data_IF_665150083128
#
_entry.id   IF_665150083128
#
_cell.length_a   1.000
_cell.length_b   1.000
_cell.length_c   1.000
_cell.angle_alpha   90.00
_cell.angle_beta   90.00
_cell.angle_gamma   90.00
#
_symmetry.space_group_name_H-M   'P 1'
#
loop_
_entity.id
_entity.type
_entity.pdbx_description
1 polymer ?
#
# COMPACT_ATOMS: atom_id res chain seq x y z
N UNK A 1 -14.20 -8.95 -21.28
CA UNK A 1 -13.99 -8.42 -20.41
C UNK A 1 -12.67 -7.89 -20.46
N UNK A 2 -12.85 -6.81 -21.18
CA UNK A 2 -11.26 -5.75 -21.08
C UNK A 2 -11.25 -5.39 -19.73
N UNK A 3 -10.16 -5.77 -19.36
CA UNK A 3 -9.14 -5.45 -17.80
C UNK A 3 -8.88 -4.40 -17.71
N UNK A 4 -9.36 -3.67 -16.81
CA UNK A 4 -8.40 -2.46 -16.47
C UNK A 4 -7.10 -2.57 -15.93
N UNK A 5 -6.26 -2.11 -16.59
CA UNK A 5 -5.04 -1.53 -16.36
C UNK A 5 -4.80 -0.79 -14.60
N UNK A 6 -3.22 -1.07 -13.66
CA UNK A 6 -3.43 -0.28 -13.22
C UNK A 6 -3.54 0.76 -12.82
N UNK A 7 -3.04 1.79 -14.71
CA UNK A 7 -2.74 3.08 -14.80
C UNK A 7 -3.69 3.42 -14.65
N UNK A 8 -4.61 2.91 -15.88
CA UNK A 8 -6.40 3.74 -15.88
C UNK A 8 -7.28 3.61 -14.51
N UNK A 9 -6.74 2.48 -13.26
CA UNK A 9 -7.32 2.45 -12.11
C UNK A 9 -7.03 3.61 -11.06
N UNK A 10 -5.87 4.01 -11.38
CA UNK A 10 -5.02 5.16 -10.32
C UNK A 10 -5.71 6.43 -10.96
N UNK A 11 -5.82 6.69 -11.79
CA UNK A 11 -6.24 7.82 -12.54
C UNK A 11 -7.58 7.97 -12.34
N UNK A 12 -8.30 6.88 -12.23
CA UNK A 12 -9.77 7.24 -11.89
C UNK A 12 -9.73 7.05 -10.19
N UNK A 13 -8.81 6.83 -9.60
CA UNK A 13 -8.64 7.45 -7.92
C UNK A 13 -8.51 8.58 -8.18
N UNK A 14 -7.46 8.87 -8.32
CA UNK A 14 -6.73 10.52 -8.31
C UNK A 14 -7.75 11.55 -9.03
N UNK A 15 -8.74 11.41 -9.86
CA UNK A 15 -10.25 12.06 -10.71
C UNK A 15 -11.10 11.97 -9.22
N UNK A 16 -11.55 11.06 -8.37
CA UNK A 16 -12.32 10.65 -7.31
C UNK A 16 -11.85 11.38 -6.43
N UNK A 17 -10.49 11.26 -5.93
CA UNK A 17 -10.18 12.25 -4.95
C UNK A 17 -10.17 13.48 -5.09
N UNK A 18 -9.43 13.91 -6.24
CA UNK A 18 -9.62 15.39 -6.84
C UNK A 18 -11.23 16.22 -6.73
N UNK A 19 -12.16 15.36 -7.71
CA UNK A 19 -13.73 16.11 -7.44
C UNK A 19 -14.46 16.19 -5.93
N UNK A 20 -13.70 15.71 -5.13
CA UNK A 20 -13.86 15.54 -3.08
C UNK A 20 -12.62 16.09 -2.65
N UNK A 21 -12.15 17.40 -3.81
CA UNK A 21 -11.08 17.93 -2.52
C UNK A 21 -10.28 17.01 -1.71
N UNK A 22 -10.26 16.16 -1.74
CA UNK A 22 -9.02 15.14 -0.72
C UNK A 22 -7.78 15.38 -0.99
N UNK A 23 -7.29 15.02 -2.08
CA UNK A 23 -5.98 15.81 -2.60
C UNK A 23 -5.21 17.20 -2.37
N UNK A 24 -6.06 18.01 -2.18
CA UNK A 24 -6.26 19.21 -1.57
C UNK A 24 -6.22 19.03 0.18
N UNK A 25 -6.40 18.40 0.81
CA UNK A 25 -6.83 18.53 2.18
C UNK A 25 -5.05 18.77 3.18
N UNK A 26 -5.39 18.55 4.40
CA UNK A 26 -4.31 18.67 5.22
C UNK A 26 -3.36 17.01 5.20
N UNK A 27 -2.82 16.76 4.58
CA UNK A 27 -1.88 15.50 4.42
C UNK A 27 -2.41 14.36 5.84
N UNK A 28 -2.71 15.14 7.02
CA UNK A 28 -2.80 14.58 8.10
C UNK A 28 -4.19 13.38 8.03
N UNK A 29 -5.20 13.94 7.45
CA UNK A 29 -6.62 13.08 6.90
C UNK A 29 -6.23 11.95 6.11
N UNK A 30 -5.31 12.10 5.65
CA UNK A 30 -4.97 10.52 4.74
C UNK A 30 -4.44 9.69 5.45
N UNK A 31 -3.19 10.60 6.44
CA UNK A 31 -2.65 9.41 7.29
C UNK A 31 -3.12 8.80 8.57
N UNK A 32 -4.12 9.81 8.82
CA UNK A 32 -4.84 9.09 10.16
C UNK A 32 -5.82 8.06 9.16
N UNK A 33 -6.48 8.39 8.01
CA UNK A 33 -7.15 7.10 6.95
C UNK A 33 -6.14 5.66 7.35
N UNK A 34 -4.89 5.88 6.59
CA UNK A 34 -4.00 5.32 6.42
C UNK A 34 -4.62 4.15 8.36
N UNK A 35 -4.36 4.86 9.11
CA UNK A 35 -4.56 4.36 10.76
C UNK A 35 -5.71 3.59 10.74
N UNK A 36 -6.81 3.94 10.60
CA UNK A 36 -7.87 3.46 10.17
C UNK A 36 -7.85 1.98 9.74
N UNK A 37 -7.46 2.03 8.58
CA UNK A 37 -7.86 1.33 7.70
C UNK A 37 -6.82 0.15 7.76
N UNK A 38 -5.59 -0.05 8.33
CA UNK A 38 -4.51 -0.77 8.78
C UNK A 38 -5.63 -1.33 10.39
N UNK A 39 -6.22 -0.90 10.98
CA UNK A 39 -6.95 -1.41 12.27
C UNK A 39 -7.96 -2.21 11.59
N UNK A 40 -8.69 -1.66 10.78
CA UNK A 40 -9.67 -2.82 9.78
C UNK A 40 -9.44 -3.98 9.38
N UNK A 41 -8.21 -3.77 8.37
CA UNK A 41 -7.52 -4.91 8.25
C UNK A 41 -7.24 -6.06 9.28
N UNK A 42 -6.41 -5.75 10.05
CA UNK A 42 -6.08 -6.25 11.26
C UNK A 42 -7.42 -7.15 12.00
N UNK A 43 -8.35 -6.27 12.11
CA UNK A 43 -9.55 -7.16 12.41
C UNK A 43 -10.24 -8.22 11.48
N UNK A 44 -10.15 -7.74 10.70
CA UNK A 44 -11.31 -8.19 9.31
C UNK A 44 -10.05 -9.64 8.95
N UNK A 45 -8.47 -9.57 9.66
CA UNK A 45 -7.69 -10.78 9.51
C UNK A 45 -7.96 -11.82 10.27
N UNK A 46 -8.12 -10.89 11.85
CA UNK A 46 -8.17 -11.73 13.40
C UNK A 46 -9.72 -12.61 13.03
N UNK A 47 -10.67 -12.16 12.40
CA UNK A 47 -12.08 -12.57 12.64
C UNK A 47 -11.99 -13.43 11.58
N UNK A 48 -11.09 -13.65 10.74
CA UNK A 48 -10.95 -14.44 9.37
C UNK A 48 -12.54 -14.00 8.42
N UNK A 49 -12.75 -12.83 8.41
CA UNK A 49 -13.84 -12.06 7.42
C UNK A 49 -12.54 -11.43 5.99
N UNK A 50 -13.29 -12.95 5.22
CA UNK A 50 -12.70 -12.65 3.74
C UNK A 50 -13.08 -11.91 2.97
N UNK A 51 -13.96 -11.28 2.93
CA UNK A 51 -14.72 -9.96 1.85
C UNK A 51 -13.72 -8.66 2.86
N UNK A 52 -14.45 -8.50 4.12
CA UNK A 52 -13.97 -7.54 4.41
C UNK A 52 -12.31 -7.00 4.69
N UNK A 53 -11.73 -8.13 4.63
CA UNK A 53 -9.58 -8.57 4.28
C UNK A 53 -9.85 -7.75 3.22
N UNK A 54 -10.53 -8.56 1.89
CA UNK A 54 -10.32 -7.90 0.29
C UNK A 54 -10.86 -6.20 0.83
N UNK A 55 -11.92 -5.91 1.12
CA UNK A 55 -12.12 -4.36 1.38
C UNK A 55 -11.02 -3.73 1.63
N UNK A 56 -10.75 -3.89 2.94
CA UNK A 56 -9.49 -2.82 3.96
C UNK A 56 -8.18 -3.74 3.14
N UNK A 57 -7.62 -3.90 2.36
CA UNK A 57 -6.39 -4.09 1.79
C UNK A 57 -6.84 -3.18 0.52
N UNK A 58 -7.91 -2.92 -0.18
CA UNK A 58 -7.96 -2.13 -1.22
C UNK A 58 -7.99 -0.42 -0.79
N UNK A 59 -8.94 -0.20 0.50
CA UNK A 59 -9.17 0.70 1.20
C UNK A 59 -7.47 1.75 1.46
N UNK A 60 -6.88 0.88 2.38
CA UNK A 60 -5.00 1.17 2.45
C UNK A 60 -4.74 0.92 1.49
N UNK A 61 -4.39 0.81 0.59
CA UNK A 61 -3.72 0.89 -0.51
C UNK A 61 -4.48 2.76 -1.74
N UNK A 62 -5.45 2.87 -1.57
CA UNK A 62 -6.59 4.09 -1.90
C UNK A 62 -5.76 5.08 -1.02
N UNK A 63 -5.48 4.78 0.28
CA UNK A 63 -5.75 5.99 1.11
C UNK A 63 -4.16 6.14 0.89
N UNK A 64 -2.94 5.00 0.70
CA UNK A 64 -1.56 5.75 0.67
C UNK A 64 -1.33 6.03 -1.11
N UNK A 65 -2.12 6.18 -1.81
CA UNK A 65 -1.75 6.68 -3.25
C UNK A 65 -2.65 7.96 -2.87
N UNK A 66 -3.70 8.25 -2.26
CA UNK A 66 -4.18 9.86 -2.41
C UNK A 66 -2.48 10.71 -1.14
N UNK A 67 -2.43 9.98 -0.08
CA UNK A 67 -1.60 10.30 0.92
C UNK A 67 -0.30 10.94 -0.24
N UNK A 68 0.28 10.15 -0.83
CA UNK A 68 1.52 10.13 -1.75
C UNK A 68 1.15 11.32 -2.48
N UNK A 69 0.01 11.27 -3.36
CA UNK A 69 -0.27 13.19 -3.71
C UNK A 69 -0.30 13.99 -2.65
N UNK A 70 -0.98 14.22 -1.97
CA UNK A 70 -0.86 15.42 -0.98
C UNK A 70 0.85 15.49 -0.12
N UNK A 71 1.52 14.33 -0.41
CA UNK A 71 2.96 14.78 0.13
C UNK A 71 4.33 15.02 -0.92
N UNK A 72 3.51 15.26 -2.31
CA UNK A 72 4.20 14.99 -3.11
C UNK A 72 5.23 14.27 -3.78
N UNK A 73 5.00 12.97 -3.58
CA UNK A 73 6.07 11.54 -3.61
C UNK A 73 5.11 10.79 -4.46
N UNK A 74 5.76 10.39 -5.92
CA UNK A 74 5.29 9.52 -6.87
C UNK A 74 5.36 8.41 -6.40
N UNK A 75 4.15 7.25 -6.51
CA UNK A 75 3.19 6.26 -5.87
C UNK A 75 4.66 5.32 -6.33
N UNK A 76 4.40 5.32 -7.92
CA UNK A 76 4.76 4.29 -8.51
C UNK A 76 6.27 4.21 -8.53
N UNK A 77 6.96 5.78 -8.67
CA UNK A 77 8.36 5.63 -8.27
C UNK A 77 8.93 5.14 -7.20
N UNK A 78 8.03 5.52 -5.88
CA UNK A 78 8.54 5.18 -4.35
C UNK A 78 8.48 3.29 -4.83
N UNK A 79 7.62 2.87 -5.36
CA UNK A 79 7.09 1.05 -4.75
C UNK A 79 8.43 0.86 -6.04
N UNK A 80 9.07 1.39 -7.18
CA UNK A 80 9.93 0.75 -8.31
C UNK A 80 11.14 1.01 -7.69
N UNK A 81 11.25 1.81 -6.98
CA UNK A 81 12.59 2.27 -5.83
C UNK A 81 12.66 1.45 -4.99
N UNK A 82 11.65 0.75 -4.17
CA UNK A 82 11.52 -0.28 -2.98
C UNK A 82 11.87 -1.62 -3.91
N UNK A 83 11.44 -2.18 -4.93
CA UNK A 83 11.07 -3.27 -5.96
C UNK A 83 13.07 -3.53 -5.85
N UNK A 84 13.67 -2.16 -6.72
CA UNK A 84 14.76 -2.16 -7.05
C UNK A 84 15.85 -2.90 -5.39
N UNK A 85 15.32 -2.20 -4.58
CA UNK A 85 16.28 -2.76 -3.26
C UNK A 85 15.94 -4.01 -2.79
N UNK A 86 14.69 -4.63 -3.11
CA UNK A 86 14.35 -6.15 -2.88
C UNK A 86 14.74 -7.27 -3.78
N UNK A 87 14.67 -6.78 -5.05
CA UNK A 87 14.90 -7.70 -6.08
C UNK A 87 16.32 -7.84 -6.37
N UNK A 88 17.59 -7.49 -5.57
CA UNK A 88 19.03 -7.62 -5.60
C UNK A 88 19.12 -8.62 -4.22
N UNK A 89 18.22 -8.89 -3.33
CA UNK A 89 18.18 -9.66 -1.99
C UNK A 89 18.65 -10.52 -2.21
N UNK A 90 19.64 -11.68 -1.69
CA UNK A 90 20.38 -12.80 -1.41
C UNK A 90 19.75 -13.13 -0.30
N UNK A 91 19.61 -14.12 0.33
CA UNK A 91 19.45 -14.77 1.48
C UNK A 91 18.69 -15.78 1.79
N UNK A 92 18.04 -16.35 3.25
CA UNK A 92 17.54 -17.79 2.79
C UNK A 92 15.81 -17.15 4.08
N UNK A 93 14.79 -17.65 3.75
CA UNK A 93 13.73 -17.72 4.70
C UNK A 93 13.45 -18.63 5.38
N UNK A 94 13.42 -18.57 6.79
CA UNK A 94 13.56 -18.96 7.92
C UNK A 94 12.43 -20.41 7.94
N UNK A 95 12.17 -21.35 9.00
CA UNK A 95 11.06 -22.04 9.03
C UNK A 95 9.60 -21.19 9.82
N UNK A 96 9.84 -20.10 10.10
CA UNK A 96 9.01 -19.13 10.70
C UNK A 96 8.81 -18.15 9.79
N UNK A 97 9.02 -18.33 8.57
CA UNK A 97 8.50 -17.07 7.41
C UNK A 97 9.65 -16.11 7.21
N UNK A 98 10.62 -15.96 7.64
CA UNK A 98 11.36 -14.37 8.00
C UNK A 98 11.98 -14.29 7.44
N UNK A 99 12.63 -13.60 6.32
CA UNK A 99 13.67 -13.30 5.61
C UNK A 99 15.11 -13.30 5.98
N UNK A 100 16.17 -14.09 5.93
CA UNK A 100 17.07 -13.47 6.28
C UNK A 100 18.51 -13.34 5.36
N UNK A 101 18.64 -12.04 5.25
CA UNK A 101 20.29 -11.25 4.52
C UNK A 101 20.75 -12.27 4.50
N UNK A 102 21.82 -12.88 3.35
CA UNK A 102 22.88 -13.49 3.29
C UNK A 102 23.68 -12.79 3.95
N UNK A 103 24.19 -11.06 3.87
CA UNK A 103 25.22 -10.53 4.69
C UNK A 103 24.38 -10.44 6.40
N UNK A 104 23.85 -10.96 6.50
CA UNK A 104 23.03 -11.27 8.44
C UNK A 104 22.94 -12.21 8.87
N UNK A 105 23.51 -13.62 7.96
CA UNK A 105 23.54 -14.80 7.99
C UNK A 105 25.21 -15.16 9.47
N UNK A 106 26.41 -14.53 8.84
CA UNK A 106 27.72 -14.68 9.86
C UNK A 106 28.19 -13.53 10.72
N UNK A 107 27.34 -13.07 11.28
CA UNK A 107 26.81 -12.66 12.22
C UNK A 107 26.56 -12.95 13.67
#
# INVERSE_FOLDING_TARGET
MTVMTYEELNAKIMEWAHERRIDEADPRVEFMKMAEELGELSSAYNKQKRAKLVDSIGDLQIALLIFSKLVGVDHHAAMEKAYQEISSRHGKTTAAGVFIKESDLDD
#
